data_IF_363605229687
#
_entry.id   IF_363605229687
#
_cell.length_a   1.000
_cell.length_b   1.000
_cell.length_c   1.000
_cell.angle_alpha   90.00
_cell.angle_beta   90.00
_cell.angle_gamma   90.00
#
_symmetry.space_group_name_H-M   'P 1'
#
loop_
_entity.id
_entity.type
_entity.pdbx_description
1 polymer ?
#
# COMPACT_ATOMS: atom_id res chain seq x y z
N UNK A 1 -1.16 -60.78 21.93
CA UNK A 1 -1.61 -59.58 22.22
C UNK A 1 -2.25 -59.49 21.01
N UNK A 2 -3.45 -59.67 20.01
CA UNK A 2 -3.66 -58.93 19.09
C UNK A 2 -4.25 -57.40 19.07
N UNK A 3 -3.65 -56.50 18.81
CA UNK A 3 -3.88 -55.04 18.44
C UNK A 3 -4.24 -54.55 16.60
N UNK A 4 -5.90 -54.95 16.82
CA UNK A 4 -6.41 -54.83 15.62
C UNK A 4 -6.45 -53.22 15.53
N UNK A 5 -5.82 -52.87 14.54
CA UNK A 5 -5.84 -51.17 13.49
C UNK A 5 -6.93 -51.61 13.37
N UNK A 6 -7.98 -50.12 14.12
CA UNK A 6 -8.80 -49.90 14.10
C UNK A 6 -8.65 -49.28 12.10
N UNK A 7 -9.31 -49.55 11.43
CA UNK A 7 -9.48 -48.35 10.09
C UNK A 7 -10.79 -47.66 10.93
N UNK A 8 -10.58 -46.60 11.53
CA UNK A 8 -11.76 -45.85 11.17
C UNK A 8 -11.52 -44.79 10.16
N UNK A 9 -12.31 -44.77 9.32
CA UNK A 9 -12.68 -44.32 8.20
C UNK A 9 -13.08 -43.02 8.39
N UNK A 10 -12.21 -42.12 8.24
CA UNK A 10 -12.45 -40.53 8.24
C UNK A 10 -12.90 -40.48 7.10
N UNK A 11 -14.42 -40.54 7.37
CA UNK A 11 -15.07 -39.29 6.19
C UNK A 11 -14.92 -38.11 6.24
N UNK A 12 -13.48 -37.25 6.11
CA UNK A 12 -13.57 -36.39 5.97
C UNK A 12 -14.39 -35.66 4.63
N UNK A 13 -15.16 -35.32 5.22
CA UNK A 13 -16.11 -34.16 4.37
C UNK A 13 -14.84 -33.57 3.54
N UNK A 14 -14.89 -34.21 2.48
CA UNK A 14 -13.81 -33.20 1.18
C UNK A 14 -14.88 -31.46 1.76
N UNK A 15 -14.01 -30.87 2.26
CA UNK A 15 -14.44 -29.21 2.31
C UNK A 15 -14.73 -29.33 0.55
N UNK A 16 -15.96 -29.20 0.17
CA UNK A 16 -15.90 -28.36 -1.21
C UNK A 16 -15.45 -26.81 -1.06
N UNK A 17 -14.58 -26.55 -1.15
CA UNK A 17 -14.17 -25.13 -1.43
C UNK A 17 -15.49 -25.13 -2.44
N UNK A 18 -16.12 -24.02 -2.13
CA UNK A 18 -17.53 -23.85 -2.68
C UNK A 18 -16.92 -22.38 -3.39
N UNK A 19 -16.53 -22.75 -4.01
CA UNK A 19 -15.99 -21.34 -5.37
C UNK A 19 -17.19 -20.35 -5.36
N UNK A 20 -16.58 -19.14 -4.93
CA UNK A 20 -17.19 -18.14 -3.90
C UNK A 20 -18.30 -17.78 -5.60
N UNK A 21 -19.43 -17.21 -5.59
CA UNK A 21 -20.12 -16.67 -6.32
C UNK A 21 -19.61 -16.22 -7.01
N UNK A 22 -19.50 -16.29 -8.52
CA UNK A 22 -19.42 -16.01 -9.70
C UNK A 22 -18.75 -14.18 -9.60
N UNK A 23 -19.82 -13.78 -9.23
CA UNK A 23 -20.10 -12.27 -8.91
C UNK A 23 -18.70 -11.49 -7.65
N UNK A 24 -19.12 -12.63 -6.51
CA UNK A 24 -17.65 -12.50 -5.81
C UNK A 24 -16.56 -12.58 -6.25
N UNK A 25 -16.27 -13.56 -6.99
CA UNK A 25 -15.20 -13.39 -7.67
C UNK A 25 -14.33 -12.50 -8.68
N UNK A 26 -15.57 -12.15 -9.75
CA UNK A 26 -15.11 -11.36 -10.10
C UNK A 26 -15.33 -9.95 -10.00
N UNK A 27 -15.67 -9.63 -8.38
CA UNK A 27 -15.86 -8.49 -7.34
C UNK A 27 -14.16 -8.47 -7.35
N UNK A 28 -13.67 -9.87 -6.81
CA UNK A 28 -12.03 -9.68 -5.88
C UNK A 28 -11.52 -9.39 -7.17
N UNK A 29 -11.76 -9.74 -8.19
CA UNK A 29 -10.32 -9.63 -9.18
C UNK A 29 -10.75 -8.24 -9.93
N UNK A 30 -11.60 -7.71 -9.54
CA UNK A 30 -12.08 -5.77 -10.05
C UNK A 30 -11.75 -5.39 -9.07
N UNK A 31 -11.23 -5.32 -7.67
CA UNK A 31 -11.06 -4.65 -6.64
C UNK A 31 -9.88 -4.18 -6.62
N UNK A 32 -8.83 -3.79 -7.49
CA UNK A 32 -7.55 -3.10 -7.15
C UNK A 32 -7.95 -2.07 -8.66
N UNK A 33 -8.72 -2.74 -9.57
CA UNK A 33 -9.06 -1.85 -10.71
C UNK A 33 -9.99 -0.57 -9.54
N UNK A 34 -11.17 -1.08 -9.01
CA UNK A 34 -12.04 -0.08 -8.18
C UNK A 34 -11.30 0.93 -7.34
N UNK A 35 -10.80 0.46 -6.63
CA UNK A 35 -9.91 1.17 -5.97
C UNK A 35 -8.99 2.14 -6.55
N UNK A 36 -8.09 1.79 -6.90
CA UNK A 36 -7.16 3.07 -8.02
C UNK A 36 -8.39 3.91 -8.91
N UNK A 37 -9.57 3.36 -9.40
CA UNK A 37 -10.38 4.35 -9.84
C UNK A 37 -10.72 5.27 -8.74
N UNK A 38 -11.56 4.71 -7.40
CA UNK A 38 -12.17 5.32 -6.36
C UNK A 38 -11.12 6.78 -6.23
N UNK A 39 -10.06 6.07 -5.52
CA UNK A 39 -8.59 6.80 -5.02
C UNK A 39 -8.53 7.99 -5.92
N UNK A 40 -8.40 8.10 -7.13
CA UNK A 40 -8.57 9.10 -8.36
C UNK A 40 -9.64 9.66 -8.32
N UNK A 41 -10.89 9.68 -8.25
CA UNK A 41 -11.85 10.40 -7.66
C UNK A 41 -12.16 11.13 -7.01
N UNK A 42 -11.68 10.51 -5.61
CA UNK A 42 -11.59 11.16 -4.26
C UNK A 42 -10.67 11.68 -4.21
N UNK A 43 -9.71 12.21 -4.92
CA UNK A 43 -8.20 12.99 -5.65
C UNK A 43 -9.31 14.15 -5.90
N UNK A 44 -9.69 14.14 -7.25
CA UNK A 44 -10.01 14.99 -7.94
C UNK A 44 -11.45 15.50 -7.18
N UNK A 45 -12.22 14.95 -6.37
CA UNK A 45 -13.37 15.92 -5.59
C UNK A 45 -12.73 16.82 -4.67
N UNK A 46 -11.18 16.46 -3.89
CA UNK A 46 -10.78 17.27 -2.87
C UNK A 46 -9.97 18.35 -3.92
N UNK A 47 -9.18 18.38 -4.77
CA UNK A 47 -9.09 18.92 -5.53
C UNK A 47 -9.60 20.41 -5.89
N UNK A 48 -11.34 19.43 -6.15
CA UNK A 48 -12.10 20.66 -7.15
C UNK A 48 -12.49 21.72 -5.46
N UNK A 49 -13.06 21.06 -4.37
CA UNK A 49 -12.93 21.58 -2.77
C UNK A 49 -11.62 22.75 -2.12
N UNK A 50 -10.68 22.27 -2.91
CA UNK A 50 -9.34 23.14 -2.27
C UNK A 50 -9.61 24.32 -2.60
N UNK A 51 -9.88 24.69 -4.01
CA UNK A 51 -10.58 25.86 -4.37
C UNK A 51 -11.38 26.75 -3.69
N UNK A 52 -12.20 25.90 -2.59
CA UNK A 52 -13.15 26.86 -1.90
C UNK A 52 -12.68 27.53 -0.82
N UNK A 53 -13.30 28.55 0.02
CA UNK A 53 -13.38 28.95 1.27
C UNK A 53 -14.36 28.29 2.38
N UNK A 54 -13.21 28.23 3.46
CA UNK A 54 -13.98 27.48 4.83
C UNK A 54 -13.73 26.36 4.82
N UNK A 55 -14.22 25.29 6.20
CA UNK A 55 -14.17 24.04 6.47
C UNK A 55 -14.23 22.81 5.04
N UNK A 56 -14.93 23.40 4.13
CA UNK A 56 -14.64 22.58 3.40
C UNK A 56 -13.71 22.69 2.77
N UNK A 57 -12.96 23.65 2.47
CA UNK A 57 -11.61 23.72 1.67
C UNK A 57 -10.69 23.36 2.37
N UNK A 58 -10.27 23.80 3.54
CA UNK A 58 -9.70 22.95 4.52
C UNK A 58 -9.11 21.83 4.92
N UNK A 59 -10.42 20.87 4.57
CA UNK A 59 -10.43 19.64 4.69
C UNK A 59 -9.84 18.81 3.38
N UNK A 60 -10.25 19.78 2.16
CA UNK A 60 -9.62 18.65 0.92
C UNK A 60 -8.55 19.34 1.11
N UNK A 61 -7.72 20.25 1.23
CA UNK A 61 -6.30 20.47 1.37
C UNK A 61 -5.55 19.56 2.46
N UNK A 62 -6.67 19.49 3.73
CA UNK A 62 -5.80 18.65 4.10
C UNK A 62 -5.73 16.91 3.71
N UNK A 63 -6.83 16.46 3.18
CA UNK A 63 -6.70 15.18 2.83
C UNK A 63 -6.02 15.34 1.82
N UNK A 64 -5.78 16.25 0.88
CA UNK A 64 -4.65 16.30 -0.12
C UNK A 64 -3.00 15.96 0.22
N UNK A 65 -2.96 16.88 1.23
CA UNK A 65 -1.39 16.26 1.71
C UNK A 65 -1.20 15.10 2.31
N UNK A 66 -2.66 14.98 2.91
CA UNK A 66 -2.19 13.29 3.51
C UNK A 66 -1.96 12.52 2.46
N UNK A 67 -2.54 12.39 1.48
CA UNK A 67 -2.70 11.35 0.52
C UNK A 67 -1.49 11.34 -0.33
N UNK A 68 -0.82 12.98 -1.00
CA UNK A 68 0.44 13.04 -1.29
C UNK A 68 1.73 12.60 -0.27
N UNK A 69 1.68 12.19 1.03
CA UNK A 69 2.49 12.19 2.07
C UNK A 69 2.27 10.17 2.06
N UNK A 70 1.25 9.80 2.06
CA UNK A 70 0.84 8.70 2.23
C UNK A 70 1.82 7.73 0.50
N UNK A 71 1.72 8.37 -0.78
CA UNK A 71 1.85 7.92 -1.93
C UNK A 71 3.49 8.25 -1.74
N UNK A 72 4.16 9.23 -1.04
CA UNK A 72 5.58 9.34 -0.92
C UNK A 72 6.00 8.27 0.20
N UNK A 73 5.17 7.95 0.75
CA UNK A 73 6.22 7.15 1.48
C UNK A 73 5.98 5.47 1.29
N UNK A 74 4.26 4.97 0.23
CA UNK A 74 4.01 3.73 -0.20
C UNK A 74 5.43 4.04 -1.58
N UNK A 75 5.77 4.67 -1.93
CA UNK A 75 6.96 5.51 -3.05
C UNK A 75 8.18 5.24 -2.65
N UNK A 76 8.61 4.78 -1.58
CA UNK A 76 10.03 5.21 -0.84
C UNK A 76 10.57 3.86 -1.60
N UNK A 77 12.06 4.18 -2.31
CA UNK A 77 13.06 3.33 -2.16
C UNK A 77 13.61 2.40 -1.35
N UNK A 78 14.41 1.63 -1.38
CA UNK A 78 15.36 0.12 -0.40
C UNK A 78 15.63 1.41 0.68
N UNK A 79 15.76 1.62 1.70
CA UNK A 79 16.59 2.37 2.61
C UNK A 79 17.64 1.75 2.84
N UNK A 80 18.29 2.98 2.77
CA UNK A 80 19.85 2.61 2.34
C UNK A 80 20.85 3.00 3.73
N UNK A 81 21.96 2.58 3.49
CA UNK A 81 22.75 2.86 4.90
C UNK A 81 23.82 3.91 5.11
N UNK A 82 23.80 5.15 6.07
CA UNK A 82 24.53 6.33 5.90
C UNK A 82 26.02 6.24 5.05
N UNK A 83 26.64 4.77 4.96
CA UNK A 83 27.78 4.64 3.84
C UNK A 83 27.39 4.73 2.51
N UNK A 84 26.38 4.50 2.26
CA UNK A 84 26.29 3.95 0.95
C UNK A 84 25.51 5.30 0.18
N UNK A 85 25.21 6.33 1.42
CA UNK A 85 24.28 7.77 0.71
C UNK A 85 25.71 8.82 0.79
N UNK A 86 26.37 8.69 2.08
CA UNK A 86 27.86 9.95 2.19
C UNK A 86 27.84 10.63 1.07
N UNK A 87 28.43 11.82 1.16
CA UNK A 87 29.11 12.71 0.16
C UNK A 87 30.20 12.60 0.37
N UNK A 88 31.14 12.84 -0.25
CA UNK A 88 32.50 12.98 -0.38
C UNK A 88 32.85 14.05 0.58
N UNK A 89 34.26 14.22 0.94
CA UNK A 89 34.46 14.58 2.40
C UNK A 89 33.95 14.92 3.56
N UNK A 90 32.64 14.11 3.80
CA UNK A 90 31.81 13.48 4.51
C UNK A 90 30.77 14.62 4.89
N UNK A 91 30.17 14.90 4.01
CA UNK A 91 29.27 15.94 4.17
C UNK A 91 27.66 15.02 4.29
N UNK A 92 26.86 15.67 5.23
CA UNK A 92 25.90 15.19 5.75
C UNK A 92 24.80 16.03 5.85
N UNK A 93 23.69 16.37 4.45
CA UNK A 93 22.67 17.19 4.48
C UNK A 93 21.57 16.75 4.45
N UNK A 94 20.16 17.40 3.70
CA UNK A 94 18.61 16.89 4.08
C UNK A 94 19.09 15.87 2.14
N UNK A 95 19.99 15.81 1.50
CA UNK A 95 20.21 14.89 0.16
C UNK A 95 20.68 13.34 0.40
N UNK A 96 21.61 13.91 1.97
CA UNK A 96 21.88 12.46 2.31
C UNK A 96 20.71 11.72 3.00
N UNK A 97 20.03 12.06 3.59
CA UNK A 97 18.80 11.98 4.51
C UNK A 97 18.00 11.39 3.51
N UNK A 98 17.67 12.17 2.31
CA UNK A 98 16.53 11.45 1.33
C UNK A 98 16.81 10.29 0.64
N UNK A 99 18.11 10.71 0.79
CA UNK A 99 19.01 8.77 -0.13
C UNK A 99 18.80 7.81 1.07
N UNK A 100 18.84 7.90 2.12
CA UNK A 100 18.88 6.95 3.69
C UNK A 100 17.48 6.47 3.94
N UNK A 101 16.44 7.60 3.22
CA UNK A 101 15.16 6.92 3.44
C UNK A 101 14.33 6.59 2.73
N UNK A 102 15.56 6.51 1.05
CA UNK A 102 14.75 5.46 -0.05
C UNK A 102 14.11 6.71 -1.12
N UNK A 103 13.99 7.98 -0.70
CA UNK A 103 13.21 8.97 -1.33
C UNK A 103 14.16 9.64 -2.68
N UNK A 104 15.65 9.39 -2.18
CA UNK A 104 16.42 10.05 -3.64
C UNK A 104 17.23 9.22 -4.23
N UNK A 105 17.72 9.03 -5.06
CA UNK A 105 19.10 8.61 -6.24
C UNK A 105 20.17 9.49 -5.63
N UNK A 106 21.15 8.32 -5.30
CA UNK A 106 22.28 8.87 -5.09
C UNK A 106 22.83 9.39 -6.22
N UNK A 107 23.18 10.93 -6.69
CA UNK A 107 24.02 11.47 -7.78
C UNK A 107 25.38 11.93 -7.33
N UNK A 108 26.13 11.66 -6.27
CA UNK A 108 27.23 12.14 -6.10
C UNK A 108 28.41 11.36 -5.28
#
# INVERSE_FOLDING_TARGET
MKRILALALIASPILAEESKPIATQVGDAMRPAAEAYGNTMIRLINEFFAGSKGVMGEAARANLKAQDQREREASRGVRRTMKECIKPGNVIDDDVKECMDGRRIKTW
#
